data_IF_196580222313
#
_entry.id   IF_196580222313
#
_cell.length_a   1.000
_cell.length_b   1.000
_cell.length_c   1.000
_cell.angle_alpha   90.00
_cell.angle_beta   90.00
_cell.angle_gamma   90.00
#
_symmetry.space_group_name_H-M   'P 1'
#
loop_
_entity.id
_entity.type
_entity.pdbx_description
1 polymer ?
#
# COMPACT_ATOMS: atom_id res chain seq x y z
N UNK A 1 -25.63 26.72 -23.31
CA UNK A 1 -26.05 25.14 -23.81
C UNK A 1 -24.91 24.60 -24.67
N UNK A 2 -24.21 23.52 -24.82
CA UNK A 2 -24.09 22.31 -23.74
C UNK A 2 -22.45 22.64 -23.35
N UNK A 3 -22.55 22.47 -21.82
CA UNK A 3 -22.60 21.08 -20.58
C UNK A 3 -21.63 19.83 -21.29
N UNK A 4 -20.31 20.01 -20.51
CA UNK A 4 -18.96 19.16 -20.54
C UNK A 4 -18.24 18.94 -19.07
N UNK A 5 -19.04 17.77 -18.80
CA UNK A 5 -18.38 17.58 -17.68
C UNK A 5 -17.13 18.12 -16.56
N UNK A 6 -17.44 18.73 -15.06
CA UNK A 6 -16.05 18.90 -14.53
C UNK A 6 -15.71 17.92 -13.61
N UNK A 7 -14.49 17.31 -14.52
CA UNK A 7 -13.80 16.15 -14.01
C UNK A 7 -13.63 16.55 -12.15
N UNK A 8 -14.53 15.79 -11.48
CA UNK A 8 -14.36 15.87 -10.18
C UNK A 8 -12.75 15.43 -9.90
N UNK A 9 -11.68 15.74 -9.75
CA UNK A 9 -10.19 15.16 -8.97
C UNK A 9 -10.46 15.18 -7.76
N UNK A 10 -11.01 14.17 -6.77
CA UNK A 10 -10.65 14.06 -5.89
C UNK A 10 -10.12 13.07 -5.28
N UNK A 11 -8.75 14.07 -5.38
CA UNK A 11 -7.51 14.01 -4.88
C UNK A 11 -7.71 13.57 -3.46
N UNK A 12 -8.29 12.48 -2.78
CA UNK A 12 -8.15 12.21 -1.24
C UNK A 12 -6.79 12.30 -0.35
N UNK A 13 -6.92 12.91 0.34
CA UNK A 13 -6.13 13.57 1.10
C UNK A 13 -4.97 12.86 1.91
N UNK A 14 -3.68 13.02 2.14
CA UNK A 14 -2.84 13.07 3.53
C UNK A 14 -3.01 11.51 3.69
N UNK A 15 -2.35 10.28 2.68
CA UNK A 15 -2.10 9.47 3.37
C UNK A 15 -0.16 9.21 3.09
N UNK A 16 0.41 10.21 2.53
CA UNK A 16 1.94 10.41 2.66
C UNK A 16 2.50 10.39 3.96
N UNK A 17 2.95 8.84 4.34
CA UNK A 17 4.21 9.48 4.77
C UNK A 17 5.31 10.23 4.48
N UNK A 18 6.05 10.90 5.09
CA UNK A 18 6.61 12.03 4.81
C UNK A 18 8.00 11.34 3.92
N UNK A 19 8.04 11.98 3.15
CA UNK A 19 9.22 11.76 1.85
C UNK A 19 10.64 11.29 2.15
N UNK A 20 10.13 9.75 2.42
CA UNK A 20 11.63 8.64 2.33
C UNK A 20 12.83 9.41 2.82
N UNK A 21 13.60 10.50 3.66
CA UNK A 21 14.94 10.34 3.87
C UNK A 21 14.92 10.75 5.21
N UNK A 22 13.52 10.43 6.11
CA UNK A 22 13.78 10.25 7.49
C UNK A 22 13.91 9.47 8.07
N UNK A 23 13.01 7.90 7.74
CA UNK A 23 12.56 7.27 8.40
C UNK A 23 13.06 5.86 8.24
N UNK A 24 14.58 5.25 7.75
CA UNK A 24 15.37 4.16 8.06
C UNK A 24 14.79 3.07 7.37
N UNK A 25 13.62 3.35 6.04
CA UNK A 25 13.26 2.28 5.20
C UNK A 25 14.62 1.49 4.63
N UNK A 26 14.35 0.44 5.07
CA UNK A 26 15.93 -0.44 4.20
C UNK A 26 15.82 -0.05 2.78
N UNK A 27 17.26 -0.01 2.13
CA UNK A 27 17.29 0.67 1.02
C UNK A 27 16.95 -0.39 -0.29
N UNK A 28 17.01 -1.59 -0.48
CA UNK A 28 16.81 -2.70 -1.11
C UNK A 28 15.22 -2.09 -1.77
N UNK A 29 15.07 -1.56 -2.85
CA UNK A 29 13.86 -1.45 -3.69
C UNK A 29 13.58 -3.13 -4.80
N UNK A 30 12.19 -2.88 -4.77
CA UNK A 30 12.04 -4.00 -5.43
C UNK A 30 11.18 -3.25 -6.80
N UNK A 31 11.58 -3.06 -8.14
CA UNK A 31 11.43 -2.62 -9.44
C UNK A 31 10.27 -3.34 -9.98
N UNK A 32 9.04 -3.00 -10.43
CA UNK A 32 8.05 -3.62 -10.67
C UNK A 32 7.02 -2.75 -12.18
N UNK A 33 7.26 -3.86 -13.19
CA UNK A 33 6.34 -3.08 -14.87
C UNK A 33 4.90 -2.80 -14.42
N UNK A 34 4.15 -2.66 -15.37
CA UNK A 34 3.02 -2.32 -15.35
C UNK A 34 2.58 -3.56 -15.68
N UNK A 35 1.86 -4.54 -15.27
CA UNK A 35 1.13 -5.88 -15.13
C UNK A 35 1.75 -6.75 -14.07
N UNK A 36 2.88 -6.52 -13.38
CA UNK A 36 3.72 -7.47 -12.67
C UNK A 36 2.64 -7.88 -11.26
N UNK A 37 2.48 -8.49 -10.54
CA UNK A 37 1.85 -9.53 -9.54
C UNK A 37 3.19 -9.45 -8.60
N UNK A 38 3.18 -8.53 -7.41
CA UNK A 38 4.15 -8.32 -6.41
C UNK A 38 3.87 -9.63 -5.58
N UNK A 39 2.38 -9.65 -5.36
CA UNK A 39 1.65 -10.94 -4.44
C UNK A 39 0.62 -11.66 -5.25
N UNK A 40 -0.35 -12.73 -5.18
CA UNK A 40 -1.12 -13.31 -4.90
C UNK A 40 -2.06 -12.99 -3.12
N UNK A 41 -3.53 -13.16 -3.58
CA UNK A 41 -4.33 -13.57 -2.56
C UNK A 41 -4.16 -14.81 -2.59
N UNK A 42 -3.84 -15.38 -1.04
CA UNK A 42 -3.92 -17.11 -0.52
C UNK A 42 -2.04 -16.78 -0.30
N UNK A 43 -1.35 -15.91 -0.76
CA UNK A 43 0.38 -16.41 -0.47
C UNK A 43 0.46 -15.96 1.07
N UNK A 44 1.32 -16.60 1.39
CA UNK A 44 2.19 -16.28 2.77
C UNK A 44 2.54 -14.90 2.41
N UNK A 45 2.34 -14.37 3.87
CA UNK A 45 2.71 -12.48 3.84
C UNK A 45 3.56 -12.49 4.99
N UNK A 46 4.97 -12.77 4.62
CA UNK A 46 6.10 -12.34 5.47
C UNK A 46 6.53 -10.83 5.57
N UNK A 47 6.04 -9.97 4.42
CA UNK A 47 6.26 -9.18 4.73
C UNK A 47 5.40 -7.65 3.64
N UNK A 48 5.49 -6.42 4.37
CA UNK A 48 4.44 -5.53 4.01
C UNK A 48 5.37 -4.50 2.51
N UNK A 49 4.73 -3.49 2.11
CA UNK A 49 5.22 -3.08 0.87
C UNK A 49 5.02 -1.37 1.54
N UNK A 50 5.43 -0.56 0.88
CA UNK A 50 5.26 0.95 0.85
C UNK A 50 5.88 1.35 -0.86
N UNK A 51 4.88 1.92 -1.54
CA UNK A 51 5.08 2.66 -2.66
C UNK A 51 5.94 3.63 -2.77
N UNK A 52 7.18 3.70 -3.63
CA UNK A 52 8.41 4.57 -3.13
C UNK A 52 7.70 6.08 -4.26
N UNK A 53 7.41 4.92 -5.66
CA UNK A 53 7.09 5.58 -7.04
C UNK A 53 5.84 4.66 -8.16
N UNK A 54 4.85 5.36 -8.47
CA UNK A 54 4.08 4.79 -9.00
C UNK A 54 2.83 4.50 -8.46
N UNK A 55 2.05 3.58 -9.05
CA UNK A 55 0.70 2.89 -8.97
C UNK A 55 0.53 1.06 -8.71
N UNK A 56 -0.10 1.10 -7.43
CA UNK A 56 -0.43 -0.53 -7.47
C UNK A 56 -1.77 -0.82 -7.42
N UNK A 57 -2.60 -1.73 -7.82
CA UNK A 57 -3.91 -2.49 -7.50
C UNK A 57 -3.78 -3.28 -6.94
N UNK A 58 -5.16 -3.21 -6.00
CA UNK A 58 -5.28 -4.35 -5.05
C UNK A 58 -6.29 -5.00 -5.21
N UNK A 59 -6.48 -5.95 -5.77
CA UNK A 59 -7.85 -7.75 -6.22
C UNK A 59 -8.19 -7.88 -5.10
N UNK A 60 -9.24 -8.20 -5.11
CA UNK A 60 -9.40 -9.15 -4.25
C UNK A 60 -10.99 -9.88 -4.86
N UNK A 61 -11.13 -11.31 -4.50
CA UNK A 61 -12.54 -12.14 -5.54
C UNK A 61 -12.47 -11.40 -6.88
N UNK A 62 -11.32 -11.09 -8.03
CA UNK A 62 -11.32 -10.73 -9.29
C UNK A 62 -11.93 -8.79 -9.20
N UNK A 63 -12.38 -8.47 -8.25
CA UNK A 63 -12.54 -7.10 -8.48
C UNK A 63 -11.09 -5.99 -7.66
N UNK A 64 -11.34 -4.93 -8.23
CA UNK A 64 -10.51 -3.66 -7.64
C UNK A 64 -10.94 -3.16 -6.81
N UNK A 65 -10.12 -3.31 -5.28
CA UNK A 65 -10.90 -2.84 -4.01
C UNK A 65 -9.63 -1.32 -3.57
N UNK A 66 -8.97 -1.70 -4.71
CA UNK A 66 -8.27 -0.19 -4.23
C UNK A 66 -7.31 -0.08 -5.12
N UNK A 67 -6.79 1.20 -5.31
CA UNK A 67 -5.80 1.79 -6.37
C UNK A 67 -4.81 2.22 -4.93
N UNK A 68 -3.98 2.62 -4.94
CA UNK A 68 -2.44 3.05 -4.19
C UNK A 68 -1.80 3.44 -4.86
N UNK A 69 -0.99 4.74 -4.40
CA UNK A 69 -0.20 5.78 -5.20
C UNK A 69 1.23 5.83 -4.16
N UNK A 70 1.96 6.42 -4.67
CA UNK A 70 3.08 6.60 -3.49
C UNK A 70 2.86 7.14 -2.52
N UNK A 71 3.75 6.27 -1.68
CA UNK A 71 3.68 6.52 -0.08
C UNK A 71 2.43 5.48 0.42
N UNK A 72 1.76 5.00 -0.16
CA UNK A 72 0.64 3.93 0.15
C UNK A 72 0.90 2.92 1.09
N UNK A 73 0.56 2.65 1.72
CA UNK A 73 0.90 1.16 2.79
C UNK A 73 -0.02 -0.38 1.54
N UNK A 74 0.33 -1.63 1.66
CA UNK A 74 0.09 -2.41 1.50
C UNK A 74 1.06 -3.98 1.85
N UNK A 75 -0.17 -4.98 1.59
CA UNK A 75 0.23 -6.44 2.19
C UNK A 75 0.78 -6.14 4.03
N UNK A 76 0.55 -5.03 4.61
CA UNK A 76 0.42 -5.11 5.88
C UNK A 76 -0.47 -6.12 7.03
N UNK A 77 -1.84 -6.21 6.49
CA UNK A 77 -2.85 -7.15 7.17
C UNK A 77 -1.95 -8.48 7.36
N UNK A 78 -1.02 -9.47 6.12
CA UNK A 78 -0.48 -10.93 6.48
C UNK A 78 0.51 -10.56 7.66
N UNK A 79 1.42 -9.28 7.53
CA UNK A 79 2.61 -8.98 8.52
C UNK A 79 1.97 -9.34 10.04
N UNK A 80 0.99 -8.67 9.78
CA UNK A 80 0.19 -7.96 10.95
C UNK A 80 -0.37 -8.98 11.75
N UNK A 81 -1.23 -10.16 11.17
CA UNK A 81 -1.88 -10.82 11.84
C UNK A 81 -1.51 -12.00 11.75
N UNK A 82 -0.70 -12.70 10.42
CA UNK A 82 0.22 -13.85 10.27
C UNK A 82 -0.87 -14.51 9.54
N UNK A 83 -1.76 -13.93 8.68
CA UNK A 83 -2.99 -15.19 8.04
C UNK A 83 -2.56 -14.74 6.34
N UNK A 84 -2.97 -15.41 5.44
CA UNK A 84 -2.55 -15.31 3.88
C UNK A 84 -2.67 -14.08 3.36
N UNK A 85 -2.47 -13.65 2.43
CA UNK A 85 -2.78 -12.36 1.47
C UNK A 85 -3.95 -12.32 1.47
N UNK A 86 -4.80 -11.26 2.08
CA UNK A 86 -6.24 -10.98 1.58
C UNK A 86 -7.38 -10.76 0.52
N UNK A 87 -5.73 -10.07 -0.79
CA UNK A 87 -5.89 -9.72 -1.90
C UNK A 87 -4.66 -9.76 -2.50
N UNK A 88 -4.71 -10.19 -3.76
CA UNK A 88 -4.07 -9.48 -5.09
C UNK A 88 -3.40 -8.32 -5.22
N UNK A 89 -1.71 -7.93 -5.14
CA UNK A 89 -1.48 -6.86 -5.54
C UNK A 89 -0.59 -6.47 -6.71
N UNK A 90 -0.80 -5.44 -7.93
CA UNK A 90 -0.48 -6.12 -9.29
C UNK A 90 -0.02 -4.48 -9.32
N UNK A 91 1.18 -4.13 -9.62
CA UNK A 91 1.84 -2.57 -10.78
C UNK A 91 0.51 -2.60 -11.80
N UNK A 92 -0.06 -1.44 -11.35
CA UNK A 92 -0.55 -0.85 -12.63
C UNK A 92 0.67 0.28 -13.53
N UNK A 93 1.48 1.06 -12.92
CA UNK A 93 2.46 2.06 -13.46
C UNK A 93 3.50 1.34 -13.16
N UNK A 94 4.90 1.65 -13.60
CA UNK A 94 5.77 1.02 -13.83
C UNK A 94 6.45 1.56 -12.20
N UNK A 95 6.49 0.35 -10.98
CA UNK A 95 7.06 1.17 -9.68
C UNK A 95 7.93 0.63 -8.92
N UNK A 96 8.55 1.28 -7.79
CA UNK A 96 9.27 1.04 -6.98
C UNK A 96 8.99 0.78 -5.62
N UNK A 97 8.60 -0.70 -5.18
CA UNK A 97 8.02 -1.14 -3.66
C UNK A 97 9.55 -0.74 -2.77
N UNK A 98 9.30 -0.92 -1.22
CA UNK A 98 9.99 -1.18 -0.46
C UNK A 98 9.74 -2.33 0.37
N UNK A 99 9.83 -3.63 0.02
CA UNK A 99 9.57 -4.09 1.42
C UNK A 99 10.07 -4.43 2.66
N UNK A 100 9.31 -4.06 3.58
CA UNK A 100 9.22 -4.02 5.13
C UNK A 100 9.11 -5.89 5.86
N UNK A 101 9.92 -6.29 5.95
CA UNK A 101 10.12 -7.64 6.84
C UNK A 101 8.78 -7.18 8.38
N UNK A 102 8.79 -8.16 9.19
CA UNK A 102 8.48 -8.29 10.48
C UNK A 102 9.34 -7.52 11.73
N UNK A 103 10.95 -7.58 11.15
CA UNK A 103 11.93 -7.39 12.01
C UNK A 103 12.05 -5.41 11.57
N UNK A 104 11.83 -5.12 10.09
CA UNK A 104 11.81 -4.09 9.99
C UNK A 104 11.05 -3.14 10.58
N UNK A 105 10.09 -3.65 10.34
CA UNK A 105 8.35 -2.94 10.74
C UNK A 105 8.43 -3.05 12.49
N UNK A 106 8.77 -3.95 13.35
CA UNK A 106 8.96 -3.16 14.63
C UNK A 106 9.66 -2.61 14.80
N UNK A 107 11.27 -2.18 14.65
CA UNK A 107 12.06 -1.23 14.69
C UNK A 107 11.63 -0.03 14.29
N UNK A 108 11.25 0.21 13.07
CA UNK A 108 10.01 1.16 12.55
C UNK A 108 9.17 1.86 13.55
N UNK A 109 8.68 0.72 14.21
CA UNK A 109 7.20 1.43 15.18
C UNK A 109 7.73 1.63 16.40
N UNK A 110 9.13 1.22 16.50
CA UNK A 110 9.53 1.77 17.92
C UNK A 110 10.80 3.15 17.31
N UNK A 111 11.80 3.04 16.68
CA UNK A 111 12.51 4.02 16.42
C UNK A 111 11.36 5.47 15.53
N UNK A 112 10.22 5.36 14.73
CA UNK A 112 9.31 5.77 14.19
C UNK A 112 7.94 5.74 14.48
N UNK A 113 7.46 6.29 15.44
CA UNK A 113 6.07 5.99 16.03
C UNK A 113 4.68 6.31 14.97
N UNK A 114 5.01 7.22 14.42
CA UNK A 114 3.92 8.05 13.56
C UNK A 114 3.83 7.08 12.34
N UNK A 115 4.79 6.08 11.95
CA UNK A 115 4.68 4.94 11.04
C UNK A 115 3.34 4.39 11.32
N UNK A 116 3.63 3.79 12.54
CA UNK A 116 2.57 2.88 13.03
C UNK A 116 1.12 3.24 13.09
N UNK A 117 1.09 4.66 13.26
CA UNK A 117 -0.21 5.58 12.89
C UNK A 117 -0.85 5.53 11.68
N UNK A 118 0.44 5.83 10.33
CA UNK A 118 -0.12 5.92 9.28
C UNK A 118 -0.38 4.01 8.71
N UNK A 119 0.21 3.07 9.33
CA UNK A 119 -0.94 1.94 9.18
C UNK A 119 -1.83 1.56 9.61
N UNK A 120 -2.26 2.18 10.40
CA UNK A 120 -3.72 1.93 11.61
C UNK A 120 -4.57 2.83 11.01
N UNK A 121 -4.20 4.47 10.40
CA UNK A 121 -5.14 5.17 9.13
C UNK A 121 -5.32 4.41 8.08
N UNK A 122 -4.41 3.67 7.39
CA UNK A 122 -4.78 2.48 5.93
C UNK A 122 -5.53 1.88 6.59
N UNK A 123 -5.45 0.46 7.23
CA UNK A 123 -6.28 -0.28 7.92
C UNK A 123 -7.23 0.22 8.21
N UNK A 124 -7.72 1.48 8.95
CA UNK A 124 -9.08 1.98 9.20
C UNK A 124 -9.67 2.80 8.00
N UNK A 125 -8.49 3.10 7.09
CA UNK A 125 -9.42 3.59 5.78
C UNK A 125 -10.20 2.38 5.02
N UNK A 126 -9.57 1.23 4.88
CA UNK A 126 -9.95 -0.02 4.39
C UNK A 126 -11.61 -0.81 5.01
N UNK A 127 -11.18 -0.61 6.45
CA UNK A 127 -12.48 -1.21 7.23
C UNK A 127 -13.97 -0.49 6.76
N UNK A 128 -13.82 0.94 6.72
CA UNK A 128 -14.60 2.11 6.21
C UNK A 128 -15.40 1.77 5.02
N UNK A 129 -14.16 1.45 4.06
CA UNK A 129 -15.11 1.53 2.62
C UNK A 129 -15.44 -0.26 2.39
N UNK A 130 -15.03 -1.18 3.34
CA UNK A 130 -15.33 -2.44 3.14
C UNK A 130 -16.91 -2.73 3.49
N UNK A 131 -16.95 -1.87 4.47
CA UNK A 131 -18.68 -1.64 5.61
C UNK A 131 -19.81 -1.30 4.28
N UNK A 132 -20.61 -2.55 4.17
CA UNK A 132 -21.88 -2.37 3.23
C UNK A 132 -22.50 -1.38 3.61
#
# INVERSE_FOLDING_TARGET
MPQGARRIAHGNGCNRLPASRQCGIPSRQLPAQPGDVIFSEGDKGDKMYVIRTGEVEVERNGKIVETLAAGGIFGEMALIDGSPRAATARAKTSCEVAPITEKSFLFLVHETPFFAIAVMRALADRLRRSAP
#
